data_IF_672916282089
#
_entry.id   IF_672916282089
#
_cell.length_a   1.000
_cell.length_b   1.000
_cell.length_c   1.000
_cell.angle_alpha   90.00
_cell.angle_beta   90.00
_cell.angle_gamma   90.00
#
_symmetry.space_group_name_H-M   'P 1'
#
loop_
_entity.id
_entity.type
_entity.pdbx_description
1 polymer ?
#
# COMPACT_ATOMS: atom_id res chain seq x y z
N UNK A 1 1.81 29.91 -1.95
CA UNK A 1 2.33 28.95 -0.95
C UNK A 1 4.27 29.43 -0.98
N UNK A 2 4.82 29.62 0.01
CA UNK A 2 5.79 30.10 0.25
C UNK A 2 7.47 29.53 0.27
N UNK A 3 8.21 29.12 -0.31
CA UNK A 3 9.14 28.69 -0.73
C UNK A 3 9.49 27.96 0.29
N UNK A 4 9.88 28.80 1.49
CA UNK A 4 9.74 27.84 2.85
C UNK A 4 8.66 26.75 3.30
N UNK A 5 8.09 26.74 2.81
CA UNK A 5 6.44 25.25 2.98
C UNK A 5 7.18 24.47 1.93
N UNK A 6 7.45 24.91 0.64
CA UNK A 6 7.92 23.86 -0.19
C UNK A 6 9.18 23.06 -0.10
N UNK A 7 10.00 23.72 0.70
CA UNK A 7 11.30 23.22 1.11
C UNK A 7 10.94 22.45 2.47
N UNK A 8 9.99 22.54 3.56
CA UNK A 8 9.89 22.06 4.64
C UNK A 8 8.94 20.84 3.93
N UNK A 9 8.00 20.77 3.02
CA UNK A 9 7.08 19.44 3.07
C UNK A 9 8.13 18.96 2.23
N UNK A 10 9.14 19.09 1.02
CA UNK A 10 10.20 17.76 0.96
C UNK A 10 10.95 17.52 1.52
N UNK A 11 11.44 18.53 2.57
CA UNK A 11 12.17 17.63 3.72
C UNK A 11 11.68 16.45 4.31
N UNK A 12 10.68 16.69 4.39
CA UNK A 12 9.46 15.90 5.14
C UNK A 12 9.11 14.40 4.42
N UNK A 13 8.72 14.62 2.97
CA UNK A 13 8.80 13.54 2.03
C UNK A 13 10.39 12.69 1.98
N UNK A 14 11.64 13.39 2.17
CA UNK A 14 12.42 12.69 1.99
C UNK A 14 12.62 11.64 3.22
N UNK A 15 12.03 12.14 4.62
CA UNK A 15 12.41 11.02 5.50
C UNK A 15 11.56 10.49 5.57
N UNK A 16 9.90 10.38 5.26
CA UNK A 16 9.15 9.44 5.05
C UNK A 16 9.52 8.71 4.29
N UNK A 17 10.04 8.63 2.63
CA UNK A 17 10.55 8.25 1.88
C UNK A 17 11.65 7.57 2.69
N UNK A 18 12.40 7.55 3.28
CA UNK A 18 14.02 7.08 3.58
C UNK A 18 13.22 5.35 5.06
N UNK A 19 12.60 6.22 5.42
CA UNK A 19 11.63 4.84 6.56
C UNK A 19 10.87 4.33 5.46
N UNK A 20 9.98 4.65 4.85
CA UNK A 20 9.32 3.72 3.80
C UNK A 20 9.98 3.25 2.84
N UNK A 21 11.24 3.13 2.00
CA UNK A 21 11.58 2.32 1.40
C UNK A 21 12.48 1.12 1.91
N UNK A 22 12.89 1.13 3.45
CA UNK A 22 13.39 0.65 4.29
C UNK A 22 12.36 -0.77 4.86
N UNK A 23 10.45 0.16 4.54
CA UNK A 23 9.57 -1.19 5.32
C UNK A 23 8.64 -1.94 3.55
N UNK A 24 9.01 -0.93 2.33
CA UNK A 24 9.12 -1.68 1.50
C UNK A 24 9.63 -3.02 0.87
N UNK A 25 8.63 -3.72 0.34
CA UNK A 25 9.63 -5.09 -0.36
C UNK A 25 10.52 -4.89 -1.49
N UNK A 26 11.47 -4.83 -1.76
CA UNK A 26 12.54 -4.60 -2.45
C UNK A 26 11.88 -4.00 -4.09
N UNK A 27 11.24 -5.39 -4.63
CA UNK A 27 10.50 -4.82 -6.09
C UNK A 27 9.55 -3.40 -5.80
N UNK A 28 9.20 -2.79 -4.79
CA UNK A 28 8.31 -2.22 -4.97
C UNK A 28 9.06 -0.74 -5.04
N UNK A 29 10.44 -0.16 -4.65
CA UNK A 29 11.39 0.76 -4.35
C UNK A 29 11.72 1.32 -5.64
N UNK A 30 11.53 0.99 -6.42
CA UNK A 30 11.66 1.68 -7.80
C UNK A 30 10.35 2.38 -8.40
N UNK A 31 9.33 1.36 -8.30
CA UNK A 31 8.05 1.82 -8.60
C UNK A 31 8.06 3.24 -7.34
N UNK A 32 8.17 3.11 -6.35
CA UNK A 32 8.06 4.14 -5.14
C UNK A 32 9.04 5.30 -5.40
N UNK A 33 9.82 5.24 -5.65
CA UNK A 33 10.64 6.37 -6.47
C UNK A 33 10.43 7.19 -7.59
N UNK A 34 9.42 6.20 -8.67
CA UNK A 34 8.70 6.56 -9.61
C UNK A 34 7.58 7.77 -9.72
N UNK A 35 6.95 6.85 -8.73
CA UNK A 35 5.67 7.52 -8.34
C UNK A 35 6.47 9.15 -7.45
N UNK A 36 7.09 9.16 -6.85
CA UNK A 36 7.82 10.36 -5.85
C UNK A 36 7.74 11.53 -7.33
N UNK A 37 8.86 10.65 -8.75
CA UNK A 37 9.17 11.81 -9.30
C UNK A 37 7.86 11.92 -9.95
N UNK A 38 6.79 11.35 -10.42
CA UNK A 38 5.59 12.01 -10.77
C UNK A 38 4.87 12.69 -10.11
N UNK A 39 4.97 12.54 -8.35
CA UNK A 39 4.21 13.90 -7.32
C UNK A 39 5.22 15.03 -7.76
N UNK A 40 6.24 15.19 -7.61
CA UNK A 40 7.09 16.05 -7.80
C UNK A 40 7.18 17.13 -9.24
N UNK A 41 6.81 16.54 -10.08
CA UNK A 41 6.50 17.26 -11.65
C UNK A 41 5.30 17.56 -11.98
N UNK A 42 4.10 16.87 -11.55
CA UNK A 42 2.79 17.03 -12.20
C UNK A 42 1.66 17.20 -11.24
N UNK A 43 0.52 17.77 -12.16
CA UNK A 43 -0.65 18.20 -11.12
C UNK A 43 -1.21 16.71 -11.16
N UNK A 44 -2.19 16.62 -9.55
CA UNK A 44 -3.52 15.77 -9.43
C UNK A 44 -4.03 14.77 -10.82
N UNK A 45 -3.99 14.60 -12.23
CA UNK A 45 -4.86 14.13 -13.18
C UNK A 45 -4.03 13.18 -13.32
N UNK A 46 -2.65 12.87 -13.60
CA UNK A 46 -2.55 11.69 -14.47
C UNK A 46 -1.65 10.57 -13.07
N UNK A 47 -2.00 10.80 -11.74
CA UNK A 47 -2.08 9.81 -10.91
C UNK A 47 -3.04 9.26 -10.47
N UNK A 48 -4.30 9.97 -10.99
CA UNK A 48 -6.07 9.03 -10.80
C UNK A 48 -6.04 8.74 -12.33
N UNK A 49 -5.41 8.58 -13.33
CA UNK A 49 -5.53 7.57 -14.78
C UNK A 49 -4.75 6.45 -14.33
N UNK A 50 -3.25 6.69 -13.48
CA UNK A 50 -2.58 5.70 -13.31
C UNK A 50 -3.30 4.61 -12.09
N UNK A 51 -3.68 5.13 -11.08
CA UNK A 51 -4.62 4.60 -10.00
C UNK A 51 -5.65 3.81 -11.12
N UNK A 52 -6.77 4.47 -11.71
CA UNK A 52 -7.52 3.75 -12.23
C UNK A 52 -7.23 2.18 -13.38
N UNK A 53 -5.90 3.02 -13.67
CA UNK A 53 -5.08 1.73 -14.59
C UNK A 53 -4.95 0.29 -13.71
N UNK A 54 -4.92 0.56 -12.08
CA UNK A 54 -4.62 -1.06 -11.76
C UNK A 54 -5.75 -1.91 -11.42
N UNK A 55 -5.21 -2.78 -11.76
CA UNK A 55 -6.70 -4.42 -11.67
C UNK A 55 -6.72 -4.33 -10.20
N UNK A 56 -7.33 -4.39 -9.42
CA UNK A 56 -7.98 -4.16 -7.97
C UNK A 56 -9.24 -5.20 -8.15
N UNK A 57 -9.97 -5.91 -9.31
CA UNK A 57 -10.78 -6.47 -9.47
C UNK A 57 -10.77 -8.31 -9.24
N UNK A 58 -9.18 -8.31 -9.33
CA UNK A 58 -9.19 -9.83 -9.33
C UNK A 58 -9.53 -10.65 -8.24
N UNK A 59 -10.14 -11.84 -8.38
CA UNK A 59 -10.46 -12.94 -7.61
C UNK A 59 -9.10 -13.04 -6.28
N UNK A 60 -9.74 -13.28 -5.06
CA UNK A 60 -8.87 -13.26 -3.82
C UNK A 60 -8.22 -14.66 -3.88
N UNK A 61 -7.33 -14.36 -3.71
CA UNK A 61 -6.06 -15.60 -3.81
C UNK A 61 -6.30 -17.27 -2.74
N UNK A 62 -7.18 -17.59 -3.11
CA UNK A 62 -7.85 -18.52 -1.67
C UNK A 62 -6.83 -19.78 -2.17
N UNK A 63 -6.27 -19.92 -2.94
CA UNK A 63 -5.19 -21.54 -3.49
C UNK A 63 -3.94 -21.31 -2.72
N UNK A 64 -3.51 -19.88 -2.86
CA UNK A 64 -2.23 -19.43 -2.46
C UNK A 64 -2.45 -19.08 -0.86
N UNK A 65 -3.70 -18.82 -0.18
CA UNK A 65 -3.45 -18.58 1.44
C UNK A 65 -3.59 -19.87 1.91
N UNK A 66 -4.73 -21.00 1.38
CA UNK A 66 -4.44 -22.32 1.75
C UNK A 66 -3.42 -22.66 1.74
N UNK A 67 -2.50 -22.74 0.81
CA UNK A 67 -0.95 -23.23 0.33
C UNK A 67 0.05 -22.69 1.50
N UNK A 68 -0.48 -21.25 1.85
CA UNK A 68 0.58 -20.79 2.78
C UNK A 68 0.22 -21.49 4.22
N UNK A 69 -1.05 -21.41 4.84
CA UNK A 69 -1.69 -21.96 5.89
C UNK A 69 -0.76 -23.44 6.03
N UNK A 70 -1.06 -24.19 5.17
CA UNK A 70 -0.55 -25.40 4.91
C UNK A 70 1.20 -25.42 5.28
N UNK A 71 1.89 -24.91 4.48
CA UNK A 71 3.18 -24.62 4.95
C UNK A 71 3.79 -24.19 5.79
N UNK A 72 2.85 -23.41 6.41
CA UNK A 72 3.99 -23.00 7.66
C UNK A 72 2.90 -22.90 9.13
N UNK A 73 1.83 -24.01 8.59
CA UNK A 73 1.30 -24.27 10.10
C UNK A 73 1.79 -24.55 11.09
N UNK A 74 3.14 -24.34 11.69
CA UNK A 74 3.80 -24.24 13.02
C UNK A 74 4.37 -22.93 13.29
N UNK A 75 4.12 -22.15 12.52
CA UNK A 75 4.23 -20.56 12.69
C UNK A 75 2.65 -19.72 13.32
N UNK A 76 2.17 -20.63 12.55
CA UNK A 76 0.36 -19.43 12.41
C UNK A 76 -0.49 -20.44 13.30
N UNK A 77 -0.65 -19.46 14.32
CA UNK A 77 -1.46 -19.48 15.40
C UNK A 77 -2.92 -20.21 15.10
N UNK A 78 -3.87 -21.03 15.57
CA UNK A 78 -4.98 -21.27 15.67
C UNK A 78 -5.84 -20.12 15.45
N UNK A 79 -6.04 -19.30 15.70
CA UNK A 79 -6.86 -17.77 15.84
C UNK A 79 -6.50 -16.77 14.66
N UNK A 80 -4.95 -16.73 13.78
CA UNK A 80 -4.60 -16.52 13.13
C UNK A 80 -5.19 -16.61 11.28
N UNK A 81 -6.03 -15.73 11.27
CA UNK A 81 -6.78 -15.86 9.85
C UNK A 81 -6.05 -14.73 8.76
N UNK A 82 -5.07 -15.54 7.70
CA UNK A 82 -4.84 -14.63 6.81
C UNK A 82 -5.72 -14.19 6.03
N UNK A 83 -6.77 -14.54 5.58
CA UNK A 83 -8.09 -14.29 4.61
C UNK A 83 -8.86 -13.07 5.32
N UNK A 84 -8.90 -13.01 6.22
CA UNK A 84 -9.38 -11.95 7.34
C UNK A 84 -8.47 -11.06 7.30
N UNK A 85 -7.50 -10.88 7.74
CA UNK A 85 -6.11 -9.80 7.90
C UNK A 85 -6.19 -9.21 6.14
N UNK A 86 -5.36 -10.00 5.31
CA UNK A 86 -5.67 -9.92 4.22
C UNK A 86 -6.69 -8.73 3.38
N UNK A 87 -7.91 -9.71 3.71
CA UNK A 87 -9.28 -8.66 3.19
C UNK A 87 -9.31 -7.36 3.83
N UNK A 88 -9.26 -7.31 5.75
CA UNK A 88 -9.08 -6.09 6.10
C UNK A 88 -8.11 -5.02 5.87
N UNK A 89 -7.08 -5.55 5.21
CA UNK A 89 -6.10 -4.90 4.52
C UNK A 89 -6.09 -4.35 3.00
N UNK A 90 -6.60 -5.13 2.17
CA UNK A 90 -7.07 -4.29 1.55
C UNK A 90 -8.37 -3.89 0.76
N UNK A 91 -9.24 -4.11 1.66
CA UNK A 91 -10.66 -3.55 1.81
C UNK A 91 -10.14 -1.94 2.48
N UNK A 92 -9.45 -1.59 3.24
CA UNK A 92 -8.86 -0.74 3.76
C UNK A 92 -8.17 0.27 2.56
N UNK A 93 -7.53 -0.27 1.34
CA UNK A 93 -6.75 0.36 0.31
C UNK A 93 -8.15 0.71 -0.46
N UNK A 94 -9.29 -0.03 -0.56
CA UNK A 94 -10.25 0.10 -1.77
C UNK A 94 -11.26 1.10 -0.94
N UNK A 95 -11.28 1.59 -0.10
CA UNK A 95 -12.04 2.18 0.83
C UNK A 95 -11.10 3.74 0.30
N UNK A 96 -10.13 3.51 0.76
CA UNK A 96 -9.50 5.09 0.51
C UNK A 96 -9.56 5.72 -0.98
N UNK A 97 -9.47 4.60 -2.14
CA UNK A 97 -9.33 4.84 -3.41
C UNK A 97 -11.06 5.26 -3.62
N UNK A 98 -11.93 4.56 -2.93
CA UNK A 98 -13.19 5.27 -3.14
C UNK A 98 -14.02 6.52 -2.75
N UNK A 99 -13.30 7.18 -1.49
CA UNK A 99 -13.75 8.06 -1.30
C UNK A 99 -12.15 9.15 -2.15
N UNK A 100 -11.06 9.00 -2.61
CA UNK A 100 -10.56 9.64 -3.70
C UNK A 100 -11.41 9.80 -4.86
N UNK A 101 -11.97 8.54 -5.46
CA UNK A 101 -12.80 8.61 -6.69
C UNK A 101 -13.97 9.43 -6.42
N UNK A 102 -14.78 9.89 -6.10
CA UNK A 102 -15.71 10.56 -5.38
C UNK A 102 -15.15 12.07 -5.39
N UNK A 103 -13.97 12.20 -4.78
CA UNK A 103 -14.09 13.54 -4.74
C UNK A 103 -14.10 14.12 -2.92
N UNK A 104 -14.12 12.80 -2.44
CA UNK A 104 -14.27 12.74 -0.75
C UNK A 104 -13.48 12.49 -0.19
N UNK A 105 -11.94 12.85 -0.60
CA UNK A 105 -10.48 12.59 -0.42
C UNK A 105 -10.59 12.76 1.87
N UNK A 106 -11.25 14.57 1.49
CA UNK A 106 -10.91 15.14 2.84
C UNK A 106 -11.98 14.45 4.26
N UNK A 107 -12.79 13.35 3.33
CA UNK A 107 -13.75 12.38 4.69
C UNK A 107 -13.30 11.19 4.99
N UNK A 108 -11.81 10.99 4.47
CA UNK A 108 -11.44 9.61 4.78
C UNK A 108 -11.06 9.74 6.16
N UNK A 109 -11.39 8.82 7.28
CA UNK A 109 -10.98 8.61 8.66
C UNK A 109 -9.43 8.85 8.70
N UNK A 110 -8.86 9.30 10.20
CA UNK A 110 -7.67 8.89 9.95
C UNK A 110 -6.79 7.74 10.33
N UNK A 111 -7.79 7.02 11.07
CA UNK A 111 -7.09 5.71 11.11
C UNK A 111 -6.98 5.24 10.25
N UNK A 112 -7.88 5.39 8.70
CA UNK A 112 -7.78 4.61 7.89
C UNK A 112 -6.10 5.01 6.86
N UNK A 113 -5.88 6.06 7.13
CA UNK A 113 -4.93 7.22 6.67
C UNK A 113 -3.60 6.55 6.94
N UNK A 114 -3.71 6.18 8.51
CA UNK A 114 -2.71 5.90 8.65
C UNK A 114 -2.40 4.45 8.74
N UNK A 115 -2.67 3.39 8.02
CA UNK A 115 -3.02 2.43 7.70
C UNK A 115 -2.20 2.45 6.29
N UNK A 116 -2.58 3.76 5.33
CA UNK A 116 -1.54 3.56 4.76
C UNK A 116 -0.32 4.03 4.64
N UNK A 117 0.37 4.26 6.14
CA UNK A 117 2.00 4.27 6.00
C UNK A 117 2.33 2.89 6.25
N UNK A 118 2.28 1.66 6.38
CA UNK A 118 2.33 0.63 7.06
C UNK A 118 2.08 -0.64 6.00
N UNK A 119 3.14 -1.26 5.75
CA UNK A 119 2.88 -2.83 4.74
C UNK A 119 1.80 -3.41 5.49
N UNK A 120 1.52 -4.78 4.57
CA UNK A 120 0.81 -5.77 5.31
C UNK A 120 1.34 -6.17 6.74
N UNK A 121 2.95 -6.95 6.35
CA UNK A 121 3.87 -7.23 7.41
C UNK A 121 3.84 -6.11 8.36
N UNK A 122 3.67 -5.31 8.60
CA UNK A 122 3.93 -3.75 9.58
C UNK A 122 2.58 -3.91 10.37
N UNK A 123 1.45 -4.12 10.03
CA UNK A 123 0.26 -4.22 10.37
C UNK A 123 -0.01 -5.34 11.53
N UNK A 124 0.42 -6.96 10.71
CA UNK A 124 0.01 -8.25 10.75
C UNK A 124 1.39 -9.03 10.73
N UNK A 125 2.00 -8.49 12.07
CA UNK A 125 3.47 -9.17 12.29
C UNK A 125 3.87 -10.62 12.49
N UNK A 126 2.44 -10.79 12.79
CA UNK A 126 2.38 -12.61 13.06
C UNK A 126 2.88 -12.89 11.96
N UNK A 127 2.48 -12.55 10.15
CA UNK A 127 2.98 -13.22 9.36
C UNK A 127 4.55 -12.21 8.62
N UNK A 128 5.58 -12.08 9.49
CA UNK A 128 6.48 -11.13 9.21
C UNK A 128 7.05 -12.20 8.53
N UNK A 129 7.01 -13.45 8.88
CA UNK A 129 7.72 -14.97 8.14
C UNK A 129 7.93 -15.32 7.18
N UNK A 130 6.40 -14.73 6.47
CA UNK A 130 6.07 -14.87 5.06
C UNK A 130 6.56 -13.41 3.86
N UNK A 131 7.19 -12.40 4.64
CA UNK A 131 7.51 -11.85 3.23
C UNK A 131 9.01 -12.24 2.36
N UNK A 132 9.62 -12.59 3.44
CA UNK A 132 10.80 -13.08 2.27
C UNK A 132 10.72 -14.52 1.68
N UNK A 133 9.60 -15.21 1.34
CA UNK A 133 8.83 -16.30 0.83
C UNK A 133 7.53 -15.92 0.29
N UNK A 134 7.00 -14.98 -0.19
CA UNK A 134 5.91 -14.67 -0.70
C UNK A 134 5.96 -14.61 -2.07
N UNK A 135 6.97 -14.82 -3.04
CA UNK A 135 7.51 -15.46 -4.21
C UNK A 135 7.15 -16.54 -4.91
N UNK A 136 6.86 -17.52 -3.65
CA UNK A 136 6.43 -18.66 -3.80
C UNK A 136 5.26 -18.88 -4.10
N UNK A 137 4.14 -18.05 -3.99
CA UNK A 137 2.92 -18.29 -3.94
C UNK A 137 2.53 -17.06 -4.81
N UNK A 138 2.63 -17.15 -6.60
CA UNK A 138 2.27 -16.37 -7.11
C UNK A 138 1.29 -15.66 -7.31
N UNK A 139 0.14 -16.32 -7.25
CA UNK A 139 -1.17 -15.63 -7.34
C UNK A 139 -1.53 -15.24 -5.61
N UNK A 140 -0.98 -14.93 -4.71
CA UNK A 140 -1.32 -14.23 -3.72
C UNK A 140 0.02 -13.06 -3.59
N UNK A 141 0.89 -13.47 -4.26
CA UNK A 141 2.41 -11.95 -4.74
C UNK A 141 1.79 -11.38 -5.74
N UNK A 142 1.05 -11.48 -6.72
CA UNK A 142 0.85 -10.53 -8.02
C UNK A 142 -0.88 -9.87 -7.09
N UNK A 143 -1.03 -10.31 -6.46
CA UNK A 143 -2.60 -9.51 -5.65
C UNK A 143 -1.90 -8.61 -4.44
N UNK A 144 -0.87 -8.68 -3.92
CA UNK A 144 -0.21 -8.06 -2.82
C UNK A 144 0.66 -7.18 -3.56
N UNK A 145 1.53 -7.47 -4.73
CA UNK A 145 2.10 -6.07 -5.36
C UNK A 145 1.02 -5.37 -5.72
N UNK A 146 0.12 -5.66 -6.85
CA UNK A 146 -0.65 -4.74 -7.59
C UNK A 146 -1.48 -3.92 -5.79
N UNK A 147 -1.99 -4.02 -4.98
CA UNK A 147 -2.39 -3.73 -3.92
C UNK A 147 -1.70 -2.71 -3.43
N UNK A 148 -0.27 -3.22 -2.28
CA UNK A 148 0.66 -2.19 -2.60
C UNK A 148 1.25 -0.92 -3.42
N UNK A 149 1.28 -1.18 -4.58
CA UNK A 149 1.06 -0.17 -5.73
C UNK A 149 -0.05 0.85 -5.55
N UNK A 150 -1.03 0.52 -5.28
CA UNK A 150 -2.19 1.52 -5.05
C UNK A 150 -2.44 2.35 -3.49
N UNK A 151 -1.93 1.55 -2.78
CA UNK A 151 -1.41 1.85 -1.40
C UNK A 151 -0.80 3.03 -1.68
N UNK A 152 0.37 2.74 -1.97
CA UNK A 152 1.57 4.18 -2.49
C UNK A 152 1.10 4.79 -3.45
N UNK A 153 0.35 5.21 -4.23
CA UNK A 153 -0.43 5.94 -4.95
C UNK A 153 -1.00 6.31 -3.89
N UNK A 154 -2.50 6.10 -3.55
CA UNK A 154 -3.02 6.98 -2.90
C UNK A 154 -2.14 7.45 -1.27
N UNK A 155 -1.68 7.50 -0.81
CA UNK A 155 -0.56 7.82 0.38
C UNK A 155 -0.37 8.93 -0.72
N UNK A 156 0.57 8.94 -1.70
CA UNK A 156 1.12 10.37 -2.10
C UNK A 156 0.25 11.19 -2.89
N UNK A 157 -1.18 10.30 -3.27
CA UNK A 157 -1.92 11.52 -3.79
C UNK A 157 -2.67 12.06 -2.59
N UNK A 158 -2.44 11.53 -1.48
CA UNK A 158 -3.38 12.35 -0.05
C UNK A 158 -2.29 13.26 0.58
N UNK A 159 -0.87 13.05 0.60
CA UNK A 159 0.24 13.49 0.86
C UNK A 159 -0.44 15.34 -0.14
N UNK A 160 -0.57 14.72 -1.44
CA UNK A 160 -0.07 16.25 -2.56
C UNK A 160 -1.61 17.10 -1.93
N UNK A 161 -2.61 16.69 -1.82
CA UNK A 161 -3.74 17.11 -1.45
C UNK A 161 -3.99 17.99 -0.24
N UNK A 162 -2.55 17.42 0.92
CA UNK A 162 -2.37 18.31 1.82
C UNK A 162 -1.62 19.17 1.68
N UNK A 163 -1.16 19.72 0.16
CA UNK A 163 -0.52 20.86 0.20
C UNK A 163 -1.08 22.22 -0.34
#
# INVERSE_FOLDING_TARGET
MSESLRLITLSGLDQAQNAKVKSLHSELVPFFEYILELVYREKNPNMLSKLLALDLCKPFPYCDTSKIMSDFKELILEEDCINADLNTYWMNINGNLSYILRGRSQKIPQDQRDWLNMSFFDLFQQYSFLEEHIGLYPGFYEEYINYEKARIFIFCYLFLEAL
#
